data_IF_487864568203
#
_entry.id   IF_487864568203
#
_cell.length_a   1.000
_cell.length_b   1.000
_cell.length_c   1.000
_cell.angle_alpha   90.00
_cell.angle_beta   90.00
_cell.angle_gamma   90.00
#
_symmetry.space_group_name_H-M   'P 1'
#
loop_
_entity.id
_entity.type
_entity.pdbx_description
1 polymer ?
#
# COMPACT_ATOMS: atom_id res chain seq x y z
N UNK A 1 14.23 -12.90 -9.73
CA UNK A 1 12.38 -12.23 -9.64
C UNK A 1 12.46 -11.84 -8.04
N UNK A 2 12.81 -10.55 -7.90
CA UNK A 2 12.70 -10.03 -6.16
C UNK A 2 14.39 -10.70 -5.39
N UNK A 3 14.77 -10.36 -4.88
CA UNK A 3 15.64 -10.31 -4.06
C UNK A 3 15.22 -10.51 -2.57
N UNK A 4 14.88 -11.88 -2.10
CA UNK A 4 13.81 -11.56 -0.68
C UNK A 4 15.64 -11.32 0.20
N UNK A 5 15.98 -9.77 0.24
CA UNK A 5 16.59 -9.76 1.69
C UNK A 5 16.05 -9.52 2.45
N UNK A 6 16.13 -10.26 3.05
CA UNK A 6 15.98 -10.99 4.62
C UNK A 6 16.72 -10.33 6.17
N UNK A 7 16.79 -9.26 5.95
CA UNK A 7 17.42 -8.35 6.92
C UNK A 7 16.66 -8.54 8.58
N UNK A 8 17.54 -9.33 9.42
CA UNK A 8 16.87 -9.38 10.85
C UNK A 8 16.03 -8.98 11.51
N UNK A 9 15.44 -11.06 12.16
CA UNK A 9 14.52 -10.76 13.18
C UNK A 9 12.97 -10.53 12.87
N UNK A 10 12.22 -10.23 11.67
CA UNK A 10 11.46 -9.70 11.32
C UNK A 10 11.32 -9.55 9.63
N UNK A 11 10.76 -10.73 8.97
CA UNK A 11 10.99 -11.01 7.41
C UNK A 11 10.47 -9.54 6.65
N UNK A 12 11.42 -8.74 6.14
CA UNK A 12 11.28 -7.94 4.97
C UNK A 12 11.26 -8.85 3.65
N UNK A 13 10.56 -8.14 3.05
CA UNK A 13 10.70 -8.63 1.17
C UNK A 13 10.81 -7.75 0.40
N UNK A 14 11.98 -7.22 -0.13
CA UNK A 14 12.27 -6.76 -0.92
C UNK A 14 12.50 -6.81 -2.44
N UNK A 15 11.62 -5.93 -3.26
CA UNK A 15 10.99 -6.42 -4.57
C UNK A 15 11.82 -5.22 -5.99
N UNK A 16 12.35 -5.91 -6.23
CA UNK A 16 13.72 -5.06 -7.30
C UNK A 16 13.30 -5.23 -8.75
N UNK A 17 13.30 -4.03 -9.46
CA UNK A 17 13.22 -3.99 -11.50
C UNK A 17 11.63 -3.88 -11.04
N UNK A 18 11.50 -3.68 -12.60
CA UNK A 18 9.74 -3.47 -13.18
C UNK A 18 9.25 -5.40 -13.45
N UNK A 19 8.46 -5.13 -13.26
CA UNK A 19 8.20 -6.91 -12.38
C UNK A 19 6.65 -6.35 -13.62
N UNK A 20 6.79 -7.36 -14.61
CA UNK A 20 5.63 -7.04 -15.60
C UNK A 20 4.42 -7.67 -15.07
N UNK A 21 3.07 -7.81 -15.29
CA UNK A 21 1.70 -7.83 -14.59
C UNK A 21 1.66 -9.44 -13.99
N UNK A 22 2.01 -10.36 -15.21
CA UNK A 22 1.93 -11.39 -14.79
C UNK A 22 2.29 -12.25 -13.65
N UNK A 23 3.63 -11.50 -13.51
CA UNK A 23 5.10 -11.83 -12.57
C UNK A 23 4.25 -11.44 -11.43
N UNK A 24 3.68 -10.28 -11.27
CA UNK A 24 3.59 -9.64 -9.98
C UNK A 24 2.13 -10.12 -9.41
N UNK A 25 1.15 -10.90 -10.45
CA UNK A 25 0.18 -11.43 -10.01
C UNK A 25 0.73 -12.78 -8.63
N UNK A 26 1.43 -13.12 -9.25
CA UNK A 26 1.88 -14.59 -9.47
C UNK A 26 2.51 -14.57 -8.01
N UNK A 27 3.26 -13.13 -7.77
CA UNK A 27 4.37 -13.22 -6.59
C UNK A 27 2.79 -12.67 -5.54
N UNK A 28 1.98 -11.34 -5.56
CA UNK A 28 0.98 -11.71 -4.60
C UNK A 28 0.02 -12.63 -4.00
N UNK A 29 0.26 -13.57 -5.05
CA UNK A 29 -0.84 -14.77 -5.23
C UNK A 29 0.23 -15.73 -4.08
N UNK A 30 1.10 -15.76 -4.00
CA UNK A 30 2.12 -16.58 -3.23
C UNK A 30 2.34 -16.04 -2.05
N UNK A 31 2.03 -14.51 -1.91
CA UNK A 31 2.16 -13.79 -0.40
C UNK A 31 0.89 -14.19 0.06
N UNK A 32 -0.42 -14.46 -0.87
CA UNK A 32 -1.19 -14.28 0.19
C UNK A 32 -1.59 -15.47 1.60
N UNK A 33 -0.23 -16.55 0.99
CA UNK A 33 -0.72 -17.59 2.74
C UNK A 33 0.98 -17.31 3.24
N UNK A 34 2.06 -16.28 2.78
CA UNK A 34 2.76 -15.74 3.47
C UNK A 34 2.79 -15.69 5.22
N UNK A 35 3.03 -16.60 5.70
CA UNK A 35 3.07 -16.31 7.38
C UNK A 35 4.23 -15.59 8.33
N UNK A 36 5.09 -14.53 7.34
CA UNK A 36 6.33 -14.46 7.65
C UNK A 36 6.85 -13.52 7.16
N UNK A 37 6.38 -12.71 6.43
CA UNK A 37 6.85 -11.40 5.75
C UNK A 37 5.77 -9.98 6.26
N UNK A 38 6.54 -9.66 7.18
CA UNK A 38 5.91 -7.85 7.93
C UNK A 38 5.93 -6.80 6.99
N UNK A 39 7.27 -7.01 6.32
CA UNK A 39 7.63 -5.64 4.98
C UNK A 39 7.46 -5.64 3.50
N UNK A 40 7.05 -5.28 3.07
CA UNK A 40 7.19 -5.27 1.74
C UNK A 40 7.39 -3.97 0.77
N UNK A 41 8.73 -4.21 0.78
CA UNK A 41 9.46 -2.76 -0.45
C UNK A 41 8.93 -3.06 -1.65
N UNK A 42 8.53 -2.39 -2.35
CA UNK A 42 8.09 -2.14 -3.75
C UNK A 42 8.05 -1.16 -4.01
N UNK A 43 8.93 -0.69 -3.88
CA UNK A 43 9.72 0.70 -4.26
C UNK A 43 9.74 0.16 -6.13
N UNK A 44 8.76 1.24 -6.69
CA UNK A 44 9.94 1.35 -8.43
C UNK A 44 9.57 -0.18 -9.55
N UNK A 45 8.99 -0.27 -8.77
CA UNK A 45 8.18 -2.05 -9.56
C UNK A 45 7.21 -1.82 -10.97
N UNK A 46 7.17 -0.54 -11.14
CA UNK A 46 6.10 -0.13 -12.56
C UNK A 46 4.64 -1.24 -11.35
N UNK A 47 4.32 -0.84 -10.60
CA UNK A 47 3.00 -1.65 -10.41
C UNK A 47 1.78 -0.51 -11.07
N UNK A 48 1.69 0.47 -11.34
CA UNK A 48 0.54 1.27 -11.92
C UNK A 48 -0.66 1.15 -11.06
N UNK A 49 -2.15 1.57 -11.41
CA UNK A 49 -3.42 1.46 -10.94
C UNK A 49 -3.54 0.18 -10.92
N UNK A 50 -3.20 -0.91 -11.99
CA UNK A 50 -3.36 -2.43 -12.08
C UNK A 50 -3.01 -3.20 -10.99
N UNK A 51 -1.86 -2.79 -10.54
CA UNK A 51 -1.25 -3.22 -9.09
C UNK A 51 -2.11 -3.68 -8.15
N UNK A 52 -2.27 -1.95 -7.67
CA UNK A 52 -3.55 -1.85 -6.97
C UNK A 52 -4.09 -2.90 -6.66
N UNK A 53 -4.99 -3.15 -7.49
CA UNK A 53 -6.04 -4.01 -7.51
C UNK A 53 -5.48 -5.36 -6.40
N UNK A 54 -4.82 -5.91 -7.26
CA UNK A 54 -4.13 -7.08 -7.00
C UNK A 54 -3.47 -6.87 -5.47
N UNK A 55 -2.61 -5.74 -5.15
CA UNK A 55 -2.66 -5.40 -4.17
C UNK A 55 -3.94 -5.59 -3.08
N UNK A 56 -4.73 -4.78 -3.23
CA UNK A 56 -5.79 -4.60 -2.69
C UNK A 56 -6.66 -6.68 -1.88
N UNK A 57 -6.27 -7.17 -3.38
CA UNK A 57 -6.73 -9.06 -2.88
C UNK A 57 -5.83 -9.03 -1.80
N UNK A 58 -4.48 -9.12 -1.79
CA UNK A 58 -3.34 -9.35 -0.83
C UNK A 58 -3.84 -9.03 0.84
N UNK A 59 -4.35 -7.96 0.59
CA UNK A 59 -4.40 -7.30 2.16
C UNK A 59 -5.28 -7.73 2.50
N UNK A 60 -6.15 -7.90 2.15
CA UNK A 60 -7.63 -8.71 2.39
C UNK A 60 -7.67 -10.33 2.99
N UNK A 61 -6.46 -10.58 2.32
CA UNK A 61 -6.03 -12.14 2.65
C UNK A 61 -5.18 -12.43 3.80
N UNK A 62 -4.02 -11.52 3.46
CA UNK A 62 -3.02 -11.34 4.59
C UNK A 62 -2.64 -10.26 5.46
N UNK A 63 -3.44 -10.72 6.50
CA UNK A 63 -3.08 -9.37 7.31
C UNK A 63 -1.84 -9.32 8.85
N UNK A 64 -0.50 -10.16 8.06
CA UNK A 64 0.69 -10.06 8.59
C UNK A 64 1.48 -8.94 8.31
N UNK A 65 1.56 -8.78 6.93
CA UNK A 65 1.79 -7.49 5.84
C UNK A 65 1.48 -6.42 6.74
N UNK A 66 2.12 -5.50 7.29
CA UNK A 66 2.09 -4.66 8.34
C UNK A 66 2.53 -2.89 7.74
N UNK A 67 3.76 -3.48 7.30
CA UNK A 67 4.49 -1.74 6.58
C UNK A 67 4.42 -2.36 5.02
N UNK A 68 4.46 -1.42 3.88
CA UNK A 68 4.06 -1.26 2.34
C UNK A 68 5.18 -0.45 1.85
N UNK A 69 5.99 -0.24 1.18
CA UNK A 69 6.94 0.88 0.33
C UNK A 69 6.61 0.64 -1.05
N UNK A 70 5.39 1.81 -1.70
CA UNK A 70 4.93 1.75 -2.82
C UNK A 70 5.57 3.03 -3.92
N UNK A 71 6.58 3.22 -3.09
CA UNK A 71 7.05 4.53 -3.84
C UNK A 71 7.48 4.74 -5.56
N UNK A 72 7.19 5.85 -6.05
CA UNK A 72 8.09 5.59 -7.07
C UNK A 72 7.03 4.68 -8.24
N UNK A 73 5.85 4.28 -8.05
CA UNK A 73 5.19 3.05 -9.13
C UNK A 73 3.87 4.08 -10.02
N UNK A 74 4.17 5.15 -10.10
CA UNK A 74 2.96 5.82 -10.99
C UNK A 74 1.40 5.57 -10.49
N UNK A 75 1.43 5.17 -9.44
CA UNK A 75 -0.70 5.14 -8.87
C UNK A 75 -1.30 6.57 -9.14
N UNK A 76 -2.04 6.46 -9.44
CA UNK A 76 -2.81 7.81 -9.62
C UNK A 76 -3.78 7.89 -8.53
N UNK A 77 -4.93 8.46 -8.85
CA UNK A 77 -6.16 8.84 -7.84
C UNK A 77 -6.98 7.68 -8.10
N UNK A 78 -7.10 6.78 -9.46
CA UNK A 78 -7.47 5.44 -9.40
C UNK A 78 -7.48 4.26 -8.40
N UNK A 79 -5.80 4.12 -8.53
CA UNK A 79 -4.96 2.90 -7.90
C UNK A 79 -5.29 3.23 -6.48
N UNK A 80 -4.95 4.64 -6.18
CA UNK A 80 -5.57 5.03 -4.29
C UNK A 80 -6.60 4.94 -3.83
N UNK A 81 -7.73 5.00 -4.34
CA UNK A 81 -9.21 4.93 -4.39
C UNK A 81 -9.15 3.43 -4.29
N UNK A 82 -8.97 2.36 -5.17
CA UNK A 82 -8.15 0.81 -5.06
C UNK A 82 -8.19 0.78 -3.73
N UNK A 83 -6.74 0.87 -3.49
CA UNK A 83 -6.23 1.04 -1.96
C UNK A 83 -6.88 1.33 -0.98
N UNK A 84 -7.38 2.49 -0.96
CA UNK A 84 -8.13 3.02 0.11
C UNK A 84 -9.15 2.12 0.44
N UNK A 85 -9.81 1.32 -0.20
CA UNK A 85 -11.36 0.45 0.00
C UNK A 85 -10.81 -0.77 0.73
N UNK A 86 -9.69 -1.52 0.85
CA UNK A 86 -8.74 -2.65 1.33
C UNK A 86 -8.25 -2.44 2.52
N UNK A 87 -7.92 -0.62 2.97
CA UNK A 87 -6.79 -0.59 4.36
C UNK A 87 -7.84 -0.76 5.40
N UNK A 88 -9.16 -0.71 5.63
CA UNK A 88 -9.60 -0.81 6.53
C UNK A 88 -10.17 -2.33 6.75
N UNK A 89 -9.95 -2.92 6.08
CA UNK A 89 -10.11 -4.67 6.36
C UNK A 89 -8.52 -5.14 6.49
N UNK A 90 -7.84 -4.58 5.80
CA UNK A 90 -6.31 -5.25 6.02
C UNK A 90 -5.76 -4.98 7.74
N UNK A 91 -4.36 -5.40 7.69
CA UNK A 91 -3.13 -5.46 8.79
C UNK A 91 -2.60 -4.12 8.53
N UNK A 92 -2.67 -3.67 7.41
CA UNK A 92 -1.15 -2.53 6.94
C UNK A 92 -1.22 -1.55 8.49
N UNK A 93 -0.16 -1.05 8.83
CA UNK A 93 -0.22 0.33 9.68
C UNK A 93 0.57 1.36 9.31
N UNK A 94 1.82 1.27 8.03
CA UNK A 94 2.42 2.59 7.35
C UNK A 94 2.52 1.67 5.91
N UNK A 95 1.90 2.92 5.33
CA UNK A 95 2.20 2.64 3.55
C UNK A 95 2.76 4.05 3.21
N UNK A 96 3.78 3.35 1.99
CA UNK A 96 4.51 4.56 1.89
C UNK A 96 4.16 5.27 0.39
N UNK A 97 3.74 6.27 -0.30
CA UNK A 97 2.96 5.99 -1.73
C UNK A 97 3.58 7.85 -2.09
N UNK A 98 4.97 7.90 -1.44
CA UNK A 98 5.63 9.41 -2.51
C UNK A 98 5.77 9.00 -3.78
N UNK A 99 5.99 10.21 -4.22
CA UNK A 99 6.60 10.11 -5.79
C UNK A 99 5.65 9.25 -6.38
N UNK A 100 4.29 9.12 -6.61
CA UNK A 100 2.81 8.82 -7.19
C UNK A 100 1.98 9.91 -7.68
N UNK A 101 1.87 10.05 -8.58
CA UNK A 101 0.95 11.07 -9.32
C UNK A 101 -0.90 10.92 -9.05
N UNK A 102 -1.15 10.87 -7.27
CA UNK A 102 -1.51 10.76 -6.72
C UNK A 102 -2.47 12.56 -6.25
N UNK A 103 -3.52 12.85 -6.51
CA UNK A 103 -4.15 13.76 -6.02
C UNK A 103 -5.21 14.50 -5.22
N UNK A 104 -6.23 15.35 -5.22
CA UNK A 104 -6.76 15.60 -4.23
C UNK A 104 -7.81 14.15 -3.92
N UNK A 105 -8.03 13.36 -4.87
CA UNK A 105 -9.52 12.84 -4.47
C UNK A 105 -8.77 11.31 -3.86
N UNK A 106 -7.73 10.79 -4.38
CA UNK A 106 -7.08 9.56 -3.83
C UNK A 106 -6.15 10.16 -2.86
N UNK A 107 -5.78 11.28 -2.36
CA UNK A 107 -5.59 12.00 -0.75
C UNK A 107 -7.02 11.53 0.32
N UNK A 108 -8.02 11.98 -0.55
CA UNK A 108 -9.39 12.07 0.25
C UNK A 108 -9.80 10.33 0.66
N UNK A 109 -9.67 9.69 -0.20
CA UNK A 109 -9.82 8.52 0.29
C UNK A 109 -9.45 7.74 0.47
N UNK A 110 -7.64 8.20 0.79
CA UNK A 110 -7.08 7.49 1.69
C UNK A 110 -7.22 7.91 3.05
N UNK A 111 -6.99 9.20 3.16
CA UNK A 111 -7.68 9.92 4.62
C UNK A 111 -8.71 9.26 5.14
N UNK A 112 -10.06 8.90 4.35
CA UNK A 112 -11.00 8.27 5.02
C UNK A 112 -10.97 6.76 4.84
N UNK A 113 -9.97 6.06 4.48
CA UNK A 113 -9.70 4.26 4.82
C UNK A 113 -9.07 4.30 6.16
N UNK A 114 -7.76 5.72 6.32
CA UNK A 114 -7.45 5.48 7.68
C UNK A 114 -8.86 5.39 9.04
N UNK A 115 -9.37 6.65 8.66
CA UNK A 115 -10.15 6.78 10.10
C UNK A 115 -10.91 5.69 9.76
N UNK A 116 -11.76 4.73 9.06
CA UNK A 116 -12.05 3.83 9.00
C UNK A 116 -11.94 2.95 9.62
N UNK A 117 -10.11 2.33 8.90
CA UNK A 117 -9.54 1.09 10.00
C UNK A 117 -9.53 1.43 11.13
N UNK A 118 -9.11 2.90 11.68
CA UNK A 118 -9.22 3.26 13.14
C UNK A 118 -10.31 3.05 14.06
N UNK A 119 -11.83 3.11 13.15
CA UNK A 119 -12.55 2.86 13.85
C UNK A 119 -13.45 1.27 13.81
N UNK A 120 -12.62 0.36 13.12
CA UNK A 120 -12.62 -0.83 13.39
C UNK A 120 -11.38 -1.82 14.05
N UNK A 121 -10.41 -1.35 13.89
CA UNK A 121 -9.66 -2.31 14.56
C UNK A 121 -9.13 -1.29 15.82
N UNK A 122 -9.08 -0.45 16.40
CA UNK A 122 -8.34 0.46 17.12
C UNK A 122 -6.79 1.25 17.08
N UNK A 123 -6.52 0.62 15.77
CA UNK A 123 -5.05 0.56 15.13
C UNK A 123 -4.95 1.89 14.34
N UNK A 124 -4.17 2.58 14.39
CA UNK A 124 -4.21 3.87 13.57
C UNK A 124 -3.33 3.30 12.55
N UNK A 125 -3.28 3.25 11.31
CA UNK A 125 -2.83 3.17 9.77
C UNK A 125 -1.74 4.39 9.41
N UNK A 126 -1.22 4.74 8.98
CA UNK A 126 -0.24 5.99 8.75
C UNK A 126 -0.02 5.74 7.04
N UNK A 127 -0.25 6.74 6.04
CA UNK A 127 0.05 6.86 4.42
C UNK A 127 0.95 8.01 5.01
N UNK A 128 1.93 7.71 3.72
CA UNK A 128 2.99 8.59 3.81
C UNK A 128 3.72 8.84 2.44
N UNK A 129 4.34 9.66 2.52
CA UNK A 129 4.97 10.36 1.20
C UNK A 129 3.60 11.23 0.25
N UNK A 130 2.63 11.52 1.24
CA UNK A 130 1.57 12.50 0.18
C UNK A 130 2.27 14.10 0.02
N UNK A 131 1.95 14.24 -0.47
CA UNK A 131 1.91 16.16 -0.05
C UNK A 131 1.20 16.76 0.93
N UNK A 132 2.31 17.31 1.75
CA UNK A 132 1.43 17.76 2.78
C UNK A 132 -0.01 19.03 3.01
N UNK A 133 0.76 19.67 1.94
CA UNK A 133 -0.29 20.81 2.02
C UNK A 133 -1.60 20.50 1.47
N UNK A 134 -1.61 19.54 0.69
CA UNK A 134 -2.50 18.81 0.12
C UNK A 134 -3.32 17.91 1.16
N UNK A 135 -2.46 17.15 1.81
CA UNK A 135 -3.12 16.36 2.96
C UNK A 135 -3.65 17.03 4.07
N UNK A 136 -3.13 18.44 4.21
CA UNK A 136 -3.56 19.79 5.23
C UNK A 136 -4.97 20.27 4.64
N UNK A 137 -5.02 20.57 3.29
CA UNK A 137 -6.37 21.00 2.49
C UNK A 137 -7.16 19.81 2.97
N UNK A 138 -7.45 18.31 2.42
CA UNK A 138 -8.04 17.32 2.62
C UNK A 138 -8.22 17.21 3.91
N UNK A 139 -7.55 17.94 5.08
CA UNK A 139 -8.16 17.21 6.46
C UNK A 139 -8.68 18.61 7.11
N UNK A 140 -8.40 19.72 6.30
CA UNK A 140 -9.41 21.10 6.47
C UNK A 140 -10.93 21.36 5.82
N UNK A 141 -10.84 20.78 5.03
CA UNK A 141 -12.11 20.65 4.20
C UNK A 141 -13.47 19.47 5.02
N UNK A 142 -13.83 20.06 5.94
CA UNK A 142 -14.32 19.40 7.07
C UNK A 142 -15.17 18.24 5.95
N UNK A 143 -15.41 17.08 7.02
CA UNK A 143 -15.72 16.00 6.36
C UNK A 143 -17.39 15.77 7.23
#
# INVERSE_FOLDING_TARGET
LGKVAEHGSGKSLSICGIIPPVQLQQLFSALADNRSTVRMDAEGIGMADAGCTMLSELLLKNKRIAEIDLQLNQITDAGACVLANAIPGSGVREIHLGNNDIKEKGVKALIAAEKKQRALTGIPTKVLGLDKDLVAKCKGAGL
#
